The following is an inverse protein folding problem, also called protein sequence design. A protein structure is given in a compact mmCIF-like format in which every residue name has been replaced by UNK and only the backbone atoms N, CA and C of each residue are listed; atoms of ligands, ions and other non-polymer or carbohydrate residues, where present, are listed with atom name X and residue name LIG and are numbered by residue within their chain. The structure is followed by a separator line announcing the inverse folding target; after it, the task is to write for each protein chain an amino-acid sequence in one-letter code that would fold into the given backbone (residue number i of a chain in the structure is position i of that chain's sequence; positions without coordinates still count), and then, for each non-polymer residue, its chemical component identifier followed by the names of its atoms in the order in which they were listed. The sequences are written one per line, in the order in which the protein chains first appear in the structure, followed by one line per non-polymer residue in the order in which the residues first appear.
data_IF_420823726176
#
_entry.id   IF_420823726176
#
_cell.length_a   1.000
_cell.length_b   1.000
_cell.length_c   1.000
_cell.angle_alpha   90.00
_cell.angle_beta   90.00
_cell.angle_gamma   90.00
#
_symmetry.space_group_name_H-M   'P 1'
#
loop_
_entity.id
_entity.type
_entity.pdbx_description
1 polymer ?
#
# COMPACT_ATOMS: atom_id res chain seq x y z
N UNK A 1 12.20 -0.86 -5.79
CA UNK A 1 12.32 -1.02 -5.03
C UNK A 1 12.66 -0.72 -4.31
N UNK A 2 11.87 -0.76 -2.78
CA UNK A 2 12.24 0.12 -1.34
C UNK A 2 13.51 0.60 -0.79
N UNK A 3 15.05 -0.51 -1.09
CA UNK A 3 15.94 -0.25 -0.36
C UNK A 3 16.89 0.57 -2.31
N UNK A 4 17.71 2.04 -1.59
CA UNK A 4 18.24 2.67 -2.86
C UNK A 4 19.40 1.84 -2.92
N UNK A 5 20.19 0.93 -3.83
CA UNK A 5 21.62 0.66 -4.33
C UNK A 5 21.79 1.70 -5.22
N UNK A 6 23.30 1.68 -4.52
CA UNK A 6 24.08 2.63 -5.21
C UNK A 6 24.05 2.31 -6.91
N UNK A 7 24.71 3.83 -7.25
CA UNK A 7 24.89 3.27 -8.86
C UNK A 7 23.30 3.01 -10.00
N UNK A 8 22.16 2.93 -8.87
CA UNK A 8 21.06 2.24 -9.34
C UNK A 8 20.12 2.63 -9.56
N UNK A 9 18.57 3.02 -9.89
CA UNK A 9 17.71 3.33 -9.79
C UNK A 9 16.33 2.76 -9.11
N UNK A 10 16.32 3.95 -8.11
CA UNK A 10 15.31 3.34 -7.10
C UNK A 10 13.81 2.81 -7.88
N UNK A 11 13.86 3.24 -8.76
CA UNK A 11 12.49 2.64 -9.30
C UNK A 11 13.26 1.20 -10.48
N UNK A 12 13.25 1.34 -11.24
CA UNK A 12 13.29 0.21 -12.06
C UNK A 12 14.82 -0.37 -11.98
N UNK A 13 15.65 -0.52 -11.01
CA UNK A 13 16.65 -1.31 -10.97
C UNK A 13 18.40 -0.87 -11.81
N UNK A 14 17.50 -0.25 -12.86
CA UNK A 14 18.72 0.20 -13.75
C UNK A 14 19.88 0.86 -13.50
N UNK A 15 20.78 0.35 -14.20
CA UNK A 15 22.03 1.86 -13.98
C UNK A 15 21.62 3.58 -14.30
N UNK A 16 22.25 3.60 -13.41
CA UNK A 16 21.85 5.08 -13.45
C UNK A 16 23.27 6.02 -14.93
N UNK A 17 22.88 6.84 -15.76
CA UNK A 17 23.57 7.92 -16.31
C UNK A 17 24.36 8.65 -15.88
N UNK A 18 25.63 8.20 -15.90
CA UNK A 18 26.81 9.61 -15.27
C UNK A 18 26.20 10.95 -14.72
N UNK A 19 24.93 11.68 -15.41
CA UNK A 19 24.68 12.59 -14.85
C UNK A 19 23.06 12.17 -14.14
N UNK A 20 22.82 11.22 -13.80
CA UNK A 20 22.04 11.04 -12.33
C UNK A 20 22.25 10.35 -11.22
N UNK A 21 21.41 10.77 -9.97
CA UNK A 21 21.58 10.09 -9.16
C UNK A 21 20.87 9.04 -8.15
N UNK A 22 19.35 9.23 -8.82
CA UNK A 22 18.46 8.93 -8.11
C UNK A 22 17.55 7.82 -8.85
N UNK A 23 17.22 8.82 -10.03
CA UNK A 23 16.71 7.83 -10.96
C UNK A 23 16.76 8.23 -12.35
N UNK A 24 16.77 6.97 -13.11
CA UNK A 24 17.08 7.12 -14.39
C UNK A 24 16.75 8.17 -15.57
N UNK A 25 15.40 8.29 -15.71
CA UNK A 25 14.38 9.07 -16.09
C UNK A 25 13.60 9.70 -15.69
N UNK A 26 12.61 10.94 -15.70
CA UNK A 26 11.55 11.57 -15.31
C UNK A 26 10.60 10.58 -14.90
N UNK A 27 10.18 9.80 -16.30
CA UNK A 27 9.51 8.49 -15.58
C UNK A 27 9.19 7.81 -14.70
N UNK A 28 10.85 7.54 -14.11
CA UNK A 28 11.24 6.79 -13.08
C UNK A 28 11.09 7.58 -11.60
N UNK A 29 11.12 8.56 -11.89
CA UNK A 29 10.89 9.72 -10.55
C UNK A 29 9.16 9.53 -10.02
N UNK A 30 8.59 10.22 -11.35
CA UNK A 30 7.07 9.92 -11.28
C UNK A 30 6.34 8.76 -11.36
N UNK A 31 7.12 7.55 -11.67
CA UNK A 31 6.30 5.98 -10.54
C UNK A 31 7.32 5.84 -9.66
N UNK A 32 8.28 6.33 -9.02
CA UNK A 32 8.39 6.48 -7.97
C UNK A 32 7.67 7.37 -6.68
N UNK A 33 6.99 8.15 -7.22
CA UNK A 33 6.08 9.30 -6.48
C UNK A 33 4.46 8.55 -6.45
N UNK A 34 4.34 7.93 -7.36
CA UNK A 34 2.99 7.59 -7.92
C UNK A 34 2.77 6.01 -6.48
N UNK A 35 3.57 5.49 -6.14
CA UNK A 35 3.84 4.36 -5.58
C UNK A 35 4.62 4.56 -4.37
N UNK A 36 4.96 5.53 -3.78
CA UNK A 36 5.74 5.65 -2.76
C UNK A 36 5.17 6.78 -1.95
N UNK A 37 4.88 7.72 -2.13
CA UNK A 37 4.46 9.04 -1.77
C UNK A 37 2.68 9.35 -1.49
N UNK A 38 2.49 9.08 -0.15
CA UNK A 38 0.69 8.77 -0.11
C UNK A 38 0.07 9.55 -0.87
N UNK A 39 0.28 11.27 -0.77
CA UNK A 39 -0.82 12.24 -1.55
C UNK A 39 -1.05 11.57 -3.03
N UNK A 40 0.32 11.22 -3.91
CA UNK A 40 0.08 11.18 -5.14
C UNK A 40 -0.04 9.36 -5.34
N UNK A 41 -0.09 9.02 -4.64
CA UNK A 41 -0.85 7.00 -4.60
C UNK A 41 -1.72 7.26 -4.25
N UNK A 42 -2.47 7.74 -3.74
CA UNK A 42 -3.70 8.01 -3.12
C UNK A 42 -4.85 8.11 -4.46
N UNK A 43 -3.83 9.59 -4.66
CA UNK A 43 -4.80 10.40 -6.42
C UNK A 43 -4.54 9.77 -7.53
N UNK A 44 -3.53 8.46 -7.46
CA UNK A 44 -3.10 7.80 -8.87
C UNK A 44 -4.60 6.47 -8.43
N UNK A 45 -4.45 5.82 -6.81
CA UNK A 45 -5.15 4.80 -7.29
C UNK A 45 -6.87 5.26 -7.13
N UNK A 46 -7.33 6.65 -7.48
CA UNK A 46 -8.55 6.93 -7.39
C UNK A 46 -9.02 7.27 -8.90
N UNK A 47 -8.06 7.77 -9.12
CA UNK A 47 -7.75 7.66 -10.59
C UNK A 47 -7.88 5.94 -11.95
N UNK A 48 -7.25 5.30 -11.26
CA UNK A 48 -7.24 3.65 -12.15
C UNK A 48 -8.52 3.52 -11.64
N UNK A 49 -8.96 3.26 -10.24
CA UNK A 49 -10.26 2.66 -10.39
C UNK A 49 -11.42 3.61 -10.70
N UNK A 50 -11.25 4.62 -11.29
CA UNK A 50 -12.40 5.70 -12.22
C UNK A 50 -13.81 6.06 -11.09
N UNK A 51 -12.93 6.78 -9.90
CA UNK A 51 -13.61 6.63 -8.82
C UNK A 51 -14.28 5.87 -8.10
N UNK A 52 -14.87 4.92 -8.61
CA UNK A 52 -15.55 3.73 -8.02
C UNK A 52 -14.62 2.43 -7.02
N UNK A 53 -16.14 2.17 -6.12
CA UNK A 53 -15.40 1.09 -5.28
C UNK A 53 -14.82 0.00 -5.78
N UNK A 54 -13.54 -0.33 -5.44
CA UNK A 54 -12.96 -1.87 -6.18
C UNK A 54 -14.18 -3.37 -5.84
N UNK A 55 -14.65 -3.13 -4.80
CA UNK A 55 -15.48 -4.13 -4.24
C UNK A 55 -17.39 -4.12 -4.95
N UNK A 56 -17.52 -3.09 -4.66
CA UNK A 56 -19.53 -2.86 -5.15
C UNK A 56 -19.91 -2.39 -6.55
N UNK A 57 -18.46 -1.50 -7.04
CA UNK A 57 -18.87 -1.10 -8.34
C UNK A 57 -19.58 0.34 -8.25
N UNK A 58 -19.95 0.94 -7.35
CA UNK A 58 -20.77 2.43 -6.53
C UNK A 58 -19.40 3.33 -6.71
N UNK A 59 -20.15 4.62 -7.36
CA UNK A 59 -19.06 5.53 -7.92
C UNK A 59 -19.09 6.82 -6.73
N UNK A 60 -18.11 7.61 -6.98
CA UNK A 60 -18.24 8.87 -6.83
C UNK A 60 -19.85 9.32 -7.20
N UNK A 61 -20.44 9.63 -8.20
CA UNK A 61 -21.20 10.18 -8.68
C UNK A 61 -22.66 10.02 -8.11
N UNK A 62 -22.75 8.53 -7.43
CA UNK A 62 -23.98 7.87 -6.29
C UNK A 62 -24.06 8.74 -5.36
N UNK A 63 -22.79 10.41 -4.98
CA UNK A 63 -22.87 10.80 -3.84
C UNK A 63 -22.12 10.33 -3.09
N UNK A 64 -21.69 9.26 -2.75
CA UNK A 64 -20.93 8.24 -1.74
C UNK A 64 -19.68 9.04 -1.52
N UNK A 65 -19.21 8.81 -0.06
CA UNK A 65 -17.65 8.83 0.38
C UNK A 65 -16.57 7.78 -0.15
N UNK A 66 -15.76 8.08 -1.04
CA UNK A 66 -14.53 6.85 -1.38
C UNK A 66 -13.57 7.46 -0.23
N UNK A 67 -12.90 6.22 -0.09
CA UNK A 67 -11.84 6.08 0.58
C UNK A 67 -10.85 5.28 0.09
N UNK A 68 -9.45 5.41 -0.31
CA UNK A 68 -8.38 4.08 -0.13
C UNK A 68 -7.93 3.63 0.58
N UNK A 69 -7.91 1.93 0.66
CA UNK A 69 -7.60 1.52 1.48
C UNK A 69 -6.32 0.47 1.23
N UNK A 70 -5.59 0.01 2.19
CA UNK A 70 -4.04 -0.47 1.82
C UNK A 70 -4.60 -2.13 1.79
N UNK A 71 -4.83 -2.99 0.70
CA UNK A 71 -4.65 -4.05 0.42
C UNK A 71 -3.98 -5.39 1.92
N UNK A 72 -2.45 -5.26 2.10
CA UNK A 72 -2.01 -5.33 2.96
C UNK A 72 -1.86 -4.58 3.64
N UNK A 73 -2.47 -4.70 5.23
CA UNK A 73 -2.50 -3.68 5.91
C UNK A 73 -1.07 -3.04 6.35
N UNK A 74 -0.77 -2.08 6.32
CA UNK A 74 0.65 -1.32 6.53
C UNK A 74 1.47 -1.81 7.69
N UNK A 75 0.12 -1.93 8.92
CA UNK A 75 0.69 -2.47 10.36
C UNK A 75 1.34 -1.07 11.12
N UNK A 76 0.90 0.07 10.71
CA UNK A 76 1.63 1.19 11.25
C UNK A 76 2.96 1.37 10.58
N UNK A 77 3.52 1.10 9.68
CA UNK A 77 4.65 1.32 8.75
C UNK A 77 4.72 2.11 7.60
N UNK A 78 3.24 3.06 7.80
CA UNK A 78 3.51 4.12 6.68
C UNK A 78 3.34 5.35 7.11
N UNK A 79 4.68 5.60 7.02
CA UNK A 79 4.99 7.41 7.07
C UNK A 79 4.76 7.64 5.15
N UNK A 80 4.76 9.08 5.40
CA UNK A 80 4.11 10.08 4.17
C UNK A 80 4.76 9.30 3.00
N UNK A 81 5.97 8.59 2.94
CA UNK A 81 6.92 8.01 1.73
C UNK A 81 7.00 6.73 2.38
N UNK A 82 6.38 5.36 2.00
CA UNK A 82 6.43 4.61 2.27
C UNK A 82 6.28 3.16 0.96
N UNK A 83 6.70 1.86 0.94
CA UNK A 83 6.34 1.17 -0.12
C UNK A 83 5.00 0.69 0.38
N UNK A 84 4.66 0.65 1.81
CA UNK A 84 3.19 0.61 1.68
C UNK A 84 1.97 1.06 0.92
N UNK A 85 2.40 2.28 0.11
CA UNK A 85 1.76 2.69 -0.86
C UNK A 85 2.11 2.29 -2.27
N UNK A 86 2.52 1.30 -2.41
CA UNK A 86 2.28 0.87 -4.01
C UNK A 86 0.64 0.17 -4.10
N UNK A 87 0.41 0.72 -5.57
CA UNK A 87 -0.56 1.45 -6.33
C UNK A 87 -1.34 -0.47 -6.22
N UNK A 88 -0.39 -1.64 -6.31
CA UNK A 88 -0.63 -2.57 -6.32
C UNK A 88 -1.40 -3.30 -4.76
N UNK A 89 -0.91 -2.40 -4.21
CA UNK A 89 -1.71 -2.67 -2.80
C UNK A 89 -2.62 -1.61 -2.19
N UNK A 90 -3.44 -0.89 -2.97
CA UNK A 90 -3.83 -0.17 -2.82
C UNK A 90 -5.21 -0.27 -3.73
N UNK A 91 -6.74 0.05 -2.78
CA UNK A 91 -7.40 -0.52 -3.70
C UNK A 91 -8.72 0.90 -3.24
N UNK A 92 -9.62 1.74 -3.73
CA UNK A 92 -10.86 2.27 -3.84
C UNK A 92 -11.99 1.71 -2.94
N UNK A 93 -12.97 2.32 -2.01
CA UNK A 93 -13.88 1.52 -1.53
C UNK A 93 -14.71 2.69 -0.92
N UNK A 94 -15.88 2.12 -0.89
CA UNK A 94 -16.96 3.23 -0.57
C UNK A 94 -16.93 2.57 1.03
N UNK A 95 -17.52 3.44 1.90
CA UNK A 95 -17.59 3.56 3.70
C UNK A 95 -17.99 2.39 4.11
N UNK A 96 -18.65 1.53 3.34
CA UNK A 96 -19.13 0.32 3.83
C UNK A 96 -18.29 -0.76 3.38
N UNK A 97 -17.74 -1.24 2.45
CA UNK A 97 -17.04 -1.85 1.89
C UNK A 97 -15.76 -1.57 2.81
N UNK A 98 -15.23 -0.22 2.97
CA UNK A 98 -14.03 -0.25 3.86
C UNK A 98 -14.56 -1.01 4.99
N UNK A 99 -15.32 -0.85 5.97
CA UNK A 99 -15.63 -0.99 7.23
C UNK A 99 -15.63 -2.89 7.35
N UNK A 100 -15.97 -3.14 6.27
CA UNK A 100 -16.08 -4.53 5.77
C UNK A 100 -14.80 -5.19 5.72
N UNK A 101 -13.80 -4.57 4.71
CA UNK A 101 -12.62 -5.03 4.83
C UNK A 101 -11.79 -4.55 5.72
N UNK A 102 -11.44 -3.90 6.52
CA UNK A 102 -10.88 -3.32 7.71
C UNK A 102 -11.43 -4.18 9.05
N UNK A 103 -12.62 -5.03 9.30
CA UNK A 103 -13.06 -5.78 9.97
C UNK A 103 -12.65 -7.43 9.79
N UNK A 104 -12.44 -7.64 8.40
CA UNK A 104 -12.26 -9.00 7.94
C UNK A 104 -10.05 -8.90 8.02
N UNK A 105 -9.81 -7.79 8.49
CA UNK A 105 -8.07 -7.46 8.51
C UNK A 105 -7.66 -7.66 10.16
N UNK A 106 -8.41 -7.25 10.39
CA UNK A 106 -8.55 -7.19 12.04
C UNK A 106 -8.71 -8.94 12.69
N UNK A 107 -9.38 -9.25 12.48
CA UNK A 107 -9.54 -10.53 12.85
C UNK A 107 -8.58 -11.54 12.04
N UNK A 108 -8.06 -11.63 10.53
CA UNK A 108 -6.80 -11.96 10.42
C UNK A 108 -5.72 -12.24 11.45
N UNK A 109 -5.29 -10.86 11.68
CA UNK A 109 -4.20 -10.42 12.55
C UNK A 109 -4.42 -11.39 13.88
N UNK A 110 -6.01 -11.28 14.48
CA UNK A 110 -6.18 -11.79 15.79
C UNK A 110 -5.97 -13.67 15.59
N UNK A 111 -6.58 -13.71 14.65
CA UNK A 111 -6.21 -15.20 13.99
C UNK A 111 -4.97 -15.85 14.05
N UNK A 112 -3.69 -15.01 12.91
CA UNK A 112 -2.24 -15.14 12.95
C UNK A 112 -1.76 -15.18 14.23
N UNK A 113 -1.89 -14.16 15.55
CA UNK A 113 -1.32 -13.76 16.64
C UNK A 113 -2.11 -15.62 17.69
N UNK A 114 -3.18 -15.89 17.39
CA UNK A 114 -3.51 -16.95 18.19
C UNK A 114 -2.45 -18.69 17.81
N UNK A 115 -2.65 -17.93 16.57
CA UNK A 115 -1.83 -19.26 15.97
C UNK A 115 -0.05 -19.87 16.10
N UNK A 116 0.45 -18.65 16.75
CA UNK A 116 1.88 -17.82 16.40
C UNK A 116 2.18 -18.48 17.96
N UNK A 117 1.35 -18.50 19.32
CA UNK A 117 2.21 -18.73 20.48
C UNK A 117 2.15 -20.27 20.18
N UNK A 118 3.44 -20.19 20.49
CA UNK A 118 3.77 -21.48 21.07
C UNK A 118 3.79 -21.81 22.89
N UNK A 119 2.54 -22.95 23.06
CA UNK A 119 2.27 -23.11 24.68
C UNK A 119 3.49 -23.67 25.71
N UNK A 120 4.53 -22.27 25.77
CA UNK A 120 5.45 -23.36 27.16
C UNK A 120 4.47 -22.92 28.54
N UNK A 121 4.31 -24.36 28.63
CA UNK A 121 3.55 -24.55 30.04
C UNK A 121 4.97 -24.70 31.44
N UNK A 122 5.18 -24.10 31.81
CA UNK A 122 5.99 -24.51 33.22
C UNK A 122 5.84 -25.80 33.79
N UNK A 123 6.76 -27.05 33.62
CA UNK A 123 7.10 -28.35 34.39
C UNK A 123 7.40 -27.40 35.60
N UNK A 124 6.50 -27.70 36.49
CA UNK A 124 7.12 -27.15 37.85
C UNK A 124 7.25 -28.67 38.78
N UNK A 125 8.67 -28.28 38.53
CA UNK A 125 9.12 -29.74 39.44
C UNK A 125 9.13 -29.83 41.16
#
# INVERSE_FOLDING_TARGET
MCEPVEGRCHWCARELPATRRRWCSDACARNFEKNHWWPAARRTARRRDKYACRQCGRKRLDRIRLEVNHIEPALGRHSEVSCAHHLSNLETLCDECHRAVSAAQRNEKRGKARAGTPANRPEFA
#
